data_IF_507388826706
#
_entry.id   IF_507388826706
#
_cell.length_a   1.000
_cell.length_b   1.000
_cell.length_c   1.000
_cell.angle_alpha   90.00
_cell.angle_beta   90.00
_cell.angle_gamma   90.00
#
_symmetry.space_group_name_H-M   'P 1'
#
loop_
_entity.id
_entity.type
_entity.pdbx_description
1 polymer ?
#
# COMPACT_ATOMS: atom_id res chain seq x y z
N UNK A 1 -5.41 -16.57 23.18
CA UNK A 1 -5.54 -15.88 22.08
C UNK A 1 -4.76 -15.01 21.87
N UNK A 2 -3.75 -15.06 21.00
CA UNK A 2 -2.44 -14.36 20.21
C UNK A 2 -3.09 -13.33 19.92
N UNK A 3 -3.22 -12.45 20.61
CA UNK A 3 -4.02 -10.75 20.27
C UNK A 3 -3.27 -10.04 20.03
N UNK A 4 -1.50 -9.74 20.52
CA UNK A 4 -0.31 -9.05 20.63
C UNK A 4 0.34 -9.39 19.43
N UNK A 5 0.61 -10.78 18.95
CA UNK A 5 1.71 -11.08 18.05
C UNK A 5 3.13 -11.23 18.70
N UNK A 6 3.36 -11.32 19.90
CA UNK A 6 4.72 -11.47 20.67
C UNK A 6 4.31 -12.78 21.34
N UNK A 7 5.48 -13.59 20.74
CA UNK A 7 5.40 -14.49 21.82
C UNK A 7 6.91 -14.41 22.45
N UNK A 8 6.34 -14.28 24.15
CA UNK A 8 7.45 -14.37 25.15
C UNK A 8 8.31 -15.48 25.07
N UNK A 9 9.58 -15.39 25.35
CA UNK A 9 10.60 -16.08 25.66
C UNK A 9 10.53 -17.63 26.27
N UNK A 10 9.56 -16.89 27.37
CA UNK A 10 9.04 -18.23 28.25
C UNK A 10 7.80 -19.20 27.58
N UNK A 11 7.29 -17.87 26.46
CA UNK A 11 6.23 -18.71 25.54
C UNK A 11 6.67 -19.59 24.89
N UNK A 12 8.02 -19.39 24.48
CA UNK A 12 8.39 -20.35 23.46
C UNK A 12 9.04 -21.33 23.89
N UNK A 13 9.61 -21.52 24.99
CA UNK A 13 10.02 -22.57 25.73
C UNK A 13 8.87 -23.51 25.90
N UNK A 14 8.02 -22.78 26.51
CA UNK A 14 6.33 -23.56 26.82
C UNK A 14 5.79 -24.56 25.26
N UNK A 15 6.04 -23.59 24.51
CA UNK A 15 5.27 -24.45 22.82
C UNK A 15 6.69 -25.24 22.40
N UNK A 16 7.65 -25.22 22.54
CA UNK A 16 8.91 -26.31 22.46
C UNK A 16 8.70 -27.49 23.26
N UNK A 17 8.19 -27.39 24.67
CA UNK A 17 8.24 -28.31 25.57
C UNK A 17 6.69 -29.41 24.85
N UNK A 18 6.19 -28.40 24.53
CA UNK A 18 4.53 -28.92 23.88
C UNK A 18 5.16 -29.99 22.54
N UNK A 19 5.68 -29.24 21.29
CA UNK A 19 5.76 -29.58 20.24
C UNK A 19 6.74 -31.05 20.28
N UNK A 20 7.94 -31.15 21.30
CA UNK A 20 8.57 -32.56 21.95
C UNK A 20 7.37 -33.85 22.10
N UNK A 21 6.89 -33.26 23.08
CA UNK A 21 5.28 -34.06 23.85
C UNK A 21 4.97 -34.98 22.46
N UNK A 22 4.48 -33.82 21.39
CA UNK A 22 3.70 -34.37 20.42
C UNK A 22 4.99 -35.43 19.67
N UNK A 23 5.68 -35.33 19.66
CA UNK A 23 6.95 -35.89 18.58
C UNK A 23 7.20 -34.93 17.31
N UNK A 24 7.12 -34.08 17.15
CA UNK A 24 7.73 -33.20 16.68
C UNK A 24 9.06 -32.91 16.80
N UNK A 25 9.94 -33.45 15.65
CA UNK A 25 11.33 -32.99 15.71
C UNK A 25 11.27 -31.83 15.31
N UNK A 26 12.56 -30.92 15.55
CA UNK A 26 12.60 -29.33 15.25
C UNK A 26 12.70 -29.12 13.71
N UNK A 27 13.30 -29.79 12.77
CA UNK A 27 12.75 -30.04 11.45
C UNK A 27 11.41 -30.06 11.09
N UNK A 28 10.91 -31.01 11.61
CA UNK A 28 9.30 -30.92 11.27
C UNK A 28 8.74 -29.80 11.37
N UNK A 29 9.23 -29.32 12.65
CA UNK A 29 8.12 -27.71 13.14
C UNK A 29 9.33 -27.04 12.35
N UNK A 30 9.56 -26.66 11.77
CA UNK A 30 10.08 -25.96 10.73
C UNK A 30 9.73 -25.81 9.36
N UNK A 31 9.14 -26.78 8.36
CA UNK A 31 8.35 -27.29 7.67
C UNK A 31 7.35 -27.14 7.89
N UNK A 32 6.18 -27.15 8.70
CA UNK A 32 5.22 -26.58 9.42
C UNK A 32 5.11 -24.87 9.52
N UNK A 33 5.71 -24.45 10.07
CA UNK A 33 6.01 -22.97 10.44
C UNK A 33 6.44 -22.41 8.72
N UNK A 34 7.23 -23.12 7.89
CA UNK A 34 7.46 -22.62 6.95
C UNK A 34 6.08 -22.96 5.61
N UNK A 35 5.37 -23.88 5.79
CA UNK A 35 4.24 -24.00 4.77
C UNK A 35 2.76 -23.15 5.50
N UNK A 36 2.95 -23.41 6.62
CA UNK A 36 1.63 -22.24 7.77
C UNK A 36 2.14 -20.39 7.06
N UNK A 37 3.41 -20.22 6.70
CA UNK A 37 3.85 -18.96 6.53
C UNK A 37 3.72 -18.48 4.83
N UNK A 38 4.01 -19.84 4.20
CA UNK A 38 3.99 -19.86 2.86
C UNK A 38 2.19 -18.96 2.43
N UNK A 39 1.30 -20.08 3.29
CA UNK A 39 0.00 -19.87 2.89
C UNK A 39 -0.72 -18.71 3.43
N UNK A 40 0.24 -17.18 4.36
CA UNK A 40 -0.07 -16.20 4.69
C UNK A 40 0.42 -15.44 3.11
N UNK A 41 1.67 -15.80 2.81
CA UNK A 41 2.11 -14.99 1.79
C UNK A 41 1.55 -15.04 0.50
N UNK A 42 0.76 -16.29 0.13
CA UNK A 42 0.00 -16.40 -1.00
C UNK A 42 -2.17 -16.18 -0.82
N UNK A 43 -2.37 -15.77 0.37
CA UNK A 43 -3.30 -15.00 1.01
C UNK A 43 -3.14 -13.43 0.53
N UNK A 44 -1.88 -12.74 0.68
CA UNK A 44 -0.95 -11.51 0.43
C UNK A 44 -1.13 -11.28 -0.76
N UNK A 45 -0.75 -12.11 -1.58
CA UNK A 45 -0.48 -11.78 -3.13
C UNK A 45 -1.72 -12.43 -3.71
N UNK A 46 -3.06 -12.54 -3.31
CA UNK A 46 -4.04 -12.95 -3.85
C UNK A 46 -4.50 -11.63 -5.37
N UNK A 47 -3.87 -10.40 -4.79
CA UNK A 47 -4.61 -9.08 -5.75
C UNK A 47 -3.05 -8.90 -5.88
N UNK A 48 -2.13 -9.67 -6.46
CA UNK A 48 -1.02 -9.29 -7.12
C UNK A 48 -0.07 -7.83 -6.45
N UNK A 49 -0.26 -7.88 -5.08
CA UNK A 49 0.22 -6.39 -4.73
C UNK A 49 0.58 -6.34 -2.95
N UNK A 50 1.41 -6.72 -2.90
CA UNK A 50 1.73 -6.79 -0.76
C UNK A 50 2.09 -5.46 -0.42
N UNK A 51 0.92 -5.15 0.03
CA UNK A 51 0.77 -3.24 1.10
C UNK A 51 2.36 -3.59 1.96
N UNK A 52 2.57 -2.15 2.44
CA UNK A 52 3.33 -1.83 3.71
C UNK A 52 3.08 -2.38 4.80
N UNK A 53 1.53 -3.03 5.41
CA UNK A 53 1.15 -2.98 6.13
C UNK A 53 1.06 -4.03 6.25
N UNK A 54 0.50 -4.97 5.05
CA UNK A 54 0.86 -6.58 5.13
C UNK A 54 2.38 -7.02 5.10
N UNK A 55 3.11 -6.15 4.51
CA UNK A 55 4.47 -6.55 4.82
C UNK A 55 4.74 -6.57 6.09
N UNK A 56 4.29 -5.65 6.68
CA UNK A 56 4.68 -5.59 8.30
C UNK A 56 3.96 -6.40 9.65
N UNK A 57 2.90 -6.71 8.76
CA UNK A 57 2.10 -7.74 9.65
C UNK A 57 2.89 -9.27 9.19
N UNK A 58 3.49 -9.38 7.65
CA UNK A 58 4.49 -10.32 7.22
C UNK A 58 5.47 -10.77 8.07
N UNK A 59 6.63 -9.43 8.86
CA UNK A 59 7.38 -9.21 9.28
C UNK A 59 7.42 -9.95 10.57
N UNK A 60 6.23 -9.35 11.47
CA UNK A 60 5.62 -9.78 12.29
C UNK A 60 5.26 -11.19 12.57
N UNK A 61 5.16 -11.67 11.93
CA UNK A 61 4.44 -13.63 11.87
C UNK A 61 6.24 -14.15 11.33
N UNK A 62 6.89 -13.46 10.37
CA UNK A 62 7.66 -14.30 10.18
C UNK A 62 8.84 -14.58 11.36
N UNK A 63 9.20 -13.37 12.45
CA UNK A 63 9.49 -13.10 13.83
C UNK A 63 9.42 -13.92 14.69
N UNK A 64 8.08 -14.36 15.18
CA UNK A 64 7.17 -15.04 15.65
C UNK A 64 7.24 -16.33 15.66
N UNK A 65 7.83 -16.85 13.89
CA UNK A 65 7.81 -18.49 13.73
C UNK A 65 8.86 -18.24 13.20
N UNK A 66 10.20 -17.94 13.56
CA UNK A 66 11.78 -17.98 14.16
C UNK A 66 12.04 -18.82 12.51
N UNK A 67 11.64 -18.16 11.26
CA UNK A 67 11.79 -18.76 9.57
C UNK A 67 13.58 -17.75 9.58
N UNK A 68 13.75 -18.33 8.46
CA UNK A 68 15.46 -17.89 8.09
C UNK A 68 14.99 -16.59 7.49
N UNK A 69 16.02 -15.29 7.08
CA UNK A 69 15.43 -14.02 6.88
C UNK A 69 15.09 -14.28 5.44
N UNK A 70 15.72 -15.15 4.81
CA UNK A 70 15.57 -15.45 3.35
C UNK A 70 14.41 -15.91 2.56
N UNK A 71 13.08 -16.16 3.87
CA UNK A 71 12.16 -16.54 3.55
C UNK A 71 10.77 -15.39 3.22
N UNK A 72 10.98 -14.59 4.00
CA UNK A 72 10.16 -13.47 4.04
C UNK A 72 9.85 -12.72 2.35
N UNK A 73 8.70 -12.29 1.74
CA UNK A 73 8.50 -11.46 0.74
C UNK A 73 9.07 -10.14 0.81
N UNK A 74 9.59 -9.66 -0.56
CA UNK A 74 9.82 -8.69 -0.06
C UNK A 74 8.57 -7.56 -0.61
N UNK A 75 8.29 -6.73 0.40
CA UNK A 75 7.53 -5.41 -0.24
C UNK A 75 7.32 -5.15 -1.41
N UNK A 76 6.23 -5.46 -1.96
CA UNK A 76 6.38 -4.81 -3.78
C UNK A 76 6.61 -3.40 -3.36
N UNK A 77 8.28 -3.47 -3.91
CA UNK A 77 8.35 -2.17 -4.07
C UNK A 77 8.39 -1.20 -5.16
N UNK A 78 6.95 -1.28 -5.94
CA UNK A 78 6.16 -0.76 -7.06
C UNK A 78 5.26 0.41 -5.47
N UNK A 79 5.92 0.42 -4.44
CA UNK A 79 5.70 1.48 -3.45
C UNK A 79 6.59 2.16 -2.75
N UNK A 80 7.92 1.65 -3.07
CA UNK A 80 9.33 2.10 -2.42
C UNK A 80 10.46 2.44 -3.38
N UNK A 81 10.51 2.32 -4.75
CA UNK A 81 11.56 2.89 -5.63
C UNK A 81 11.12 3.24 -6.77
N UNK A 82 10.71 4.82 -7.30
CA UNK A 82 10.61 5.39 -8.59
C UNK A 82 9.68 5.46 -9.62
N UNK A 83 8.45 4.83 -9.19
CA UNK A 83 7.46 5.06 -10.31
C UNK A 83 7.17 6.27 -10.42
N UNK A 84 8.02 7.07 -11.16
CA UNK A 84 7.37 8.33 -11.81
C UNK A 84 5.77 8.45 -12.42
N UNK A 85 4.73 9.00 -12.13
CA UNK A 85 3.80 9.26 -12.79
C UNK A 85 4.16 9.78 -14.48
N UNK A 86 3.92 9.07 -15.92
CA UNK A 86 4.24 9.39 -17.11
C UNK A 86 3.81 11.10 -17.04
N UNK A 87 4.47 12.30 -17.76
CA UNK A 87 4.17 13.22 -18.29
C UNK A 87 3.24 12.82 -19.18
N UNK A 88 1.92 13.81 -19.15
CA UNK A 88 0.61 13.73 -20.01
C UNK A 88 -0.45 12.96 -19.43
N UNK A 89 -0.50 11.68 -18.87
CA UNK A 89 -1.18 10.73 -18.20
C UNK A 89 -2.57 11.38 -18.14
N UNK A 90 -3.34 11.03 -18.27
CA UNK A 90 -4.82 11.63 -17.99
C UNK A 90 -5.49 11.09 -16.25
N UNK A 91 -5.59 11.38 -15.61
CA UNK A 91 -5.87 11.30 -14.21
C UNK A 91 -7.27 11.65 -13.79
N UNK A 92 -7.89 10.98 -13.44
CA UNK A 92 -9.03 11.33 -12.66
C UNK A 92 -9.11 11.01 -11.09
N UNK A 93 -10.04 11.63 -10.11
CA UNK A 93 -10.11 11.85 -9.07
C UNK A 93 -11.24 10.86 -8.57
N UNK A 94 -11.13 10.30 -7.16
CA UNK A 94 -12.70 10.18 -6.76
C UNK A 94 -12.73 10.01 -5.12
N UNK A 95 -14.06 9.58 -4.56
CA UNK A 95 -13.48 10.03 -3.01
C UNK A 95 -13.30 11.21 -2.78
N UNK A 96 -13.37 11.43 -1.38
CA UNK A 96 -12.37 12.47 -0.66
C UNK A 96 -10.42 11.93 -0.88
N UNK A 97 -9.84 13.26 -0.22
CA UNK A 97 -8.26 12.78 -0.31
C UNK A 97 -8.26 13.39 1.16
N UNK A 98 -6.93 12.59 2.13
CA UNK A 98 -6.79 13.17 3.30
C UNK A 98 -5.10 13.47 3.25
N UNK A 99 -4.39 14.22 3.89
CA UNK A 99 -3.71 14.72 3.96
C UNK A 99 -2.70 14.86 4.88
N UNK A 100 -1.82 13.78 5.75
CA UNK A 100 -1.68 14.79 7.37
C UNK A 100 -2.63 14.47 8.03
N UNK A 101 -3.73 14.15 7.91
CA UNK A 101 -5.00 14.01 8.65
C UNK A 101 -5.65 14.79 8.00
N UNK A 102 -5.61 15.79 7.21
CA UNK A 102 -6.24 16.92 6.81
C UNK A 102 -7.37 16.51 5.26
N UNK A 103 -8.39 16.93 5.19
CA UNK A 103 -8.48 16.63 3.93
C UNK A 103 -8.45 17.72 2.55
N UNK A 104 -8.20 17.08 1.62
CA UNK A 104 -7.20 18.19 0.27
C UNK A 104 -8.71 18.24 -0.42
N UNK A 105 -9.03 19.49 -0.54
CA UNK A 105 -9.93 19.66 -1.90
C UNK A 105 -9.88 19.38 -3.48
N UNK A 106 -10.39 18.74 -4.09
CA UNK A 106 -10.15 18.33 -5.24
C UNK A 106 -9.62 19.21 -6.28
N UNK A 107 -9.77 20.38 -5.85
CA UNK A 107 -9.30 21.58 -6.79
C UNK A 107 -7.76 21.96 -6.63
N UNK A 108 -7.21 21.27 -5.43
CA UNK A 108 -6.00 21.53 -4.94
C UNK A 108 -5.29 20.22 -5.55
N UNK A 109 -5.78 18.81 -5.72
CA UNK A 109 -5.18 17.45 -6.26
C UNK A 109 -4.92 18.07 -7.90
N UNK A 110 -6.11 18.40 -8.30
CA UNK A 110 -6.09 18.72 -9.95
C UNK A 110 -5.08 19.98 -10.26
N UNK A 111 -5.00 20.89 -9.44
CA UNK A 111 -3.57 21.83 -9.60
C UNK A 111 -2.16 21.20 -9.73
N UNK A 112 -2.08 20.50 -8.52
CA UNK A 112 -1.16 19.51 -8.24
C UNK A 112 -0.48 18.58 -9.35
N UNK A 113 -1.80 17.76 -9.79
CA UNK A 113 -1.72 17.48 -10.86
C UNK A 113 -0.95 17.80 -12.13
N UNK A 114 -1.36 19.14 -12.24
CA UNK A 114 -1.12 20.38 -13.82
C UNK A 114 0.34 20.33 -13.62
N UNK A 115 0.35 20.95 -12.46
CA UNK A 115 2.23 21.15 -11.87
C UNK A 115 2.74 20.39 -12.36
N UNK A 116 2.69 18.93 -12.19
CA UNK A 116 3.50 17.76 -12.41
C UNK A 116 3.60 17.05 -14.04
N UNK A 117 2.70 18.25 -14.75
CA UNK A 117 2.50 17.58 -16.11
C UNK A 117 1.33 16.52 -16.44
N UNK A 118 0.54 16.59 -15.30
CA UNK A 118 -0.50 15.22 -15.95
C UNK A 118 -2.03 16.19 -15.99
N UNK A 119 -2.62 15.67 -16.95
CA UNK A 119 -4.04 16.10 -17.20
C UNK A 119 -5.37 15.59 -16.38
N UNK A 120 -5.12 16.40 -15.33
CA UNK A 120 -6.85 16.33 -14.75
C UNK A 120 -8.02 15.75 -15.53
N UNK A 121 -8.45 14.45 -15.49
CA UNK A 121 -10.13 14.32 -15.96
C UNK A 121 -11.18 14.37 -14.73
N UNK A 122 -12.40 14.82 -15.20
CA UNK A 122 -13.45 14.77 -14.68
C UNK A 122 -14.41 13.23 -13.94
N UNK A 123 -14.20 12.54 -15.63
CA UNK A 123 -14.85 11.20 -15.04
C UNK A 123 -13.51 10.37 -16.03
N UNK A 124 -14.18 9.01 -15.04
CA UNK A 124 -13.49 8.10 -15.63
C UNK A 124 -13.61 7.26 -17.06
N UNK A 125 -13.16 6.97 -18.42
CA UNK A 125 -13.85 6.66 -19.60
C UNK A 125 -12.76 5.96 -20.24
N UNK A 126 -12.98 4.52 -20.74
CA UNK A 126 -12.30 3.63 -21.38
C UNK A 126 -10.79 4.63 -22.15
N UNK A 127 -10.86 5.89 -23.21
CA UNK A 127 -10.05 6.42 -23.71
C UNK A 127 -9.81 7.63 -22.77
N UNK A 128 -10.46 8.14 -22.13
CA UNK A 128 -10.17 9.42 -21.63
C UNK A 128 -9.77 9.63 -20.14
N UNK A 129 -9.02 8.25 -19.73
CA UNK A 129 -8.75 8.35 -18.29
C UNK A 129 -7.71 7.26 -18.36
N UNK A 130 -6.35 7.73 -17.71
CA UNK A 130 -5.47 6.29 -18.08
C UNK A 130 -4.71 6.01 -16.34
N UNK A 131 -5.32 7.01 -15.53
CA UNK A 131 -5.16 6.58 -13.75
C UNK A 131 -6.37 6.99 -13.27
N UNK A 132 -6.61 6.27 -12.38
CA UNK A 132 -7.86 6.61 -11.67
C UNK A 132 -7.30 6.83 -9.97
N UNK A 133 -7.05 8.41 -9.02
CA UNK A 133 -6.52 7.99 -7.74
C UNK A 133 -8.07 7.96 -6.80
N UNK A 134 -8.03 7.17 -6.21
CA UNK A 134 -9.46 6.55 -5.55
C UNK A 134 -8.27 5.93 -3.80
N UNK A 135 -9.01 5.28 -3.08
CA UNK A 135 -8.90 4.55 -2.37
C UNK A 135 -10.00 3.31 -3.22
N UNK A 136 -8.05 2.30 -2.98
CA UNK A 136 -8.37 0.91 -3.95
C UNK A 136 -9.56 -0.11 -3.53
N UNK A 137 -10.18 0.22 -2.52
CA UNK A 137 -11.17 -0.88 -2.12
C UNK A 137 -12.53 -0.08 -2.40
N UNK A 138 -12.20 0.86 -3.26
CA UNK A 138 -13.86 2.07 -3.46
C UNK A 138 -14.81 0.98 -4.04
N UNK A 139 -16.42 0.86 -4.00
CA UNK A 139 -17.24 0.64 -4.38
C UNK A 139 -17.71 1.35 -5.11
N UNK A 140 -17.40 3.04 -5.55
CA UNK A 140 -17.49 3.95 -6.78
C UNK A 140 -18.19 3.21 -7.93
N UNK A 141 -19.12 4.17 -8.88
CA UNK A 141 -19.12 3.86 -10.19
C UNK A 141 -17.73 4.52 -11.06
N UNK A 142 -17.33 5.24 -10.57
CA UNK A 142 -15.35 5.41 -11.14
C UNK A 142 -14.66 4.13 -11.04
N UNK A 143 -14.32 3.74 -9.77
CA UNK A 143 -13.65 2.50 -9.25
C UNK A 143 -13.90 0.98 -9.44
N UNK A 144 -15.38 0.87 -9.91
CA UNK A 144 -15.91 0.01 -11.03
C UNK A 144 -15.39 0.40 -12.83
N UNK A 145 -15.65 1.49 -12.79
CA UNK A 145 -15.41 1.74 -14.26
C UNK A 145 -13.65 1.47 -14.74
N UNK A 146 -13.18 1.97 -13.58
CA UNK A 146 -11.57 1.61 -13.75
C UNK A 146 -11.15 0.07 -14.03
N UNK A 147 -11.95 -0.52 -12.51
CA UNK A 147 -11.54 -2.01 -12.89
C UNK A 147 -12.10 -2.54 -13.99
N UNK A 148 -13.20 -2.49 -14.78
CA UNK A 148 -13.75 -2.68 -15.72
C UNK A 148 -13.19 -2.22 -17.01
N UNK A 149 -12.30 -1.96 -17.58
CA UNK A 149 -11.29 -0.88 -18.25
C UNK A 149 -9.86 -1.24 -18.19
N UNK A 150 -9.18 -1.82 -16.91
CA UNK A 150 -8.39 -1.99 -17.17
C UNK A 150 -7.49 -0.69 -16.46
N UNK A 151 -7.97 0.35 -16.09
CA UNK A 151 -7.18 1.50 -15.06
C UNK A 151 -6.72 1.11 -14.38
N UNK A 152 -5.62 1.75 -14.03
CA UNK A 152 -5.03 1.62 -12.88
C UNK A 152 -5.70 2.09 -11.53
N UNK A 153 -5.40 1.94 -10.52
CA UNK A 153 -6.32 2.73 -9.31
C UNK A 153 -5.41 2.96 -8.35
N UNK A 154 -4.75 3.74 -7.94
CA UNK A 154 -3.63 4.64 -6.85
C UNK A 154 -3.99 5.55 -5.85
N UNK A 155 -3.55 5.05 -5.06
CA UNK A 155 -4.36 5.64 -3.42
C UNK A 155 -3.96 7.35 -3.44
N UNK A 156 -4.69 8.61 -2.78
CA UNK A 156 -4.49 9.85 -2.78
C UNK A 156 -3.42 9.88 -2.37
N UNK A 157 -2.72 9.45 -1.33
CA UNK A 157 -1.54 9.48 0.04
C UNK A 157 -0.22 8.53 -1.01
N UNK A 158 -0.48 8.06 -1.94
CA UNK A 158 0.51 7.82 -3.08
C UNK A 158 0.46 8.66 -4.07
N UNK A 159 -0.08 9.02 -4.79
CA UNK A 159 -0.02 10.31 -5.51
C UNK A 159 0.41 11.46 -5.03
N UNK A 160 0.18 11.91 -3.51
CA UNK A 160 0.97 12.70 -3.31
C UNK A 160 2.22 12.97 -2.97
N UNK A 161 2.75 12.01 -2.59
CA UNK A 161 4.30 10.74 -2.38
C UNK A 161 4.95 11.47 -3.85
N UNK A 162 4.38 10.96 -4.97
CA UNK A 162 4.84 10.73 -5.91
C UNK A 162 4.72 12.51 -6.56
N UNK A 163 3.69 13.24 -6.56
CA UNK A 163 3.77 14.29 -6.86
C UNK A 163 4.16 15.76 -6.00
N UNK A 164 4.24 15.72 -5.10
CA UNK A 164 5.44 16.15 -3.79
C UNK A 164 6.97 16.22 -3.79
N UNK A 165 7.48 16.02 -4.28
CA UNK A 165 8.90 15.42 -4.81
C UNK A 165 9.25 16.73 -6.00
N UNK A 166 8.24 16.60 -6.53
CA UNK A 166 8.42 17.56 -7.85
C UNK A 166 7.52 19.06 -7.77
N UNK A 167 6.84 19.24 -6.15
CA UNK A 167 5.87 20.23 -6.03
C UNK A 167 7.06 20.88 -5.08
N UNK A 168 7.52 20.47 -3.90
CA UNK A 168 8.31 21.17 -3.06
C UNK A 168 9.07 22.28 -4.10
N UNK A 169 9.34 22.45 -4.85
CA UNK A 169 9.87 24.06 -5.07
C UNK A 169 9.61 24.66 -6.72
N UNK A 170 8.08 24.68 -6.33
CA UNK A 170 7.12 25.25 -7.41
C UNK A 170 5.56 25.51 -6.88
N UNK A 171 5.28 24.88 -5.48
CA UNK A 171 3.75 25.51 -4.68
C UNK A 171 3.10 26.93 -5.04
N UNK A 172 2.26 26.82 -5.11
CA UNK A 172 1.74 27.85 -5.04
C UNK A 172 1.39 28.54 -3.57
N UNK A 173 2.66 30.29 -4.01
CA UNK A 173 2.97 31.42 -3.60
C UNK A 173 1.44 31.87 -2.57
N UNK A 174 1.55 31.17 -1.42
CA UNK A 174 0.12 32.17 -0.81
C UNK A 174 0.34 33.67 -1.12
N UNK A 175 -1.56 33.98 -1.34
CA UNK A 175 -1.85 35.46 -1.72
C UNK A 175 -1.02 36.85 -0.80
N UNK A 176 -0.73 37.21 -1.66
CA UNK A 176 -0.15 38.47 -1.07
C UNK A 176 -0.88 39.21 -0.40
N UNK A 177 -0.70 39.23 0.98
CA UNK A 177 -1.34 39.96 1.95
C UNK A 177 -1.67 41.23 1.53
N UNK A 178 -2.59 42.12 1.06
CA UNK A 178 -2.31 43.49 0.66
C UNK A 178 -2.46 44.01 1.98
N UNK A 179 -1.62 45.25 2.37
CA UNK A 179 -1.24 46.09 3.13
C UNK A 179 -2.68 46.94 3.35
N UNK A 180 -3.33 46.92 4.37
CA UNK A 180 -4.33 48.03 5.21
C UNK A 180 -3.51 48.39 5.79
#
# INVERSE_FOLDING_TARGET
MLDDFVIEAVEQDTLDELAATLGLTPYQRREVHAAYFQSLVDAAQRDNVITAAEHRLLQKVHAALMLPAGDLPKADEANSSGSTIPMGTSVCFSGEAFMDGMPVPRRELEAMARANGLKPVATVTKRGCELLVADPDSHSTKARNARKWGIPILAPERFWSLCHARWGSHGPKPPATEPG
#
